data_IF_421524426135
#
_entry.id   IF_421524426135
#
_cell.length_a   1.000
_cell.length_b   1.000
_cell.length_c   1.000
_cell.angle_alpha   90.00
_cell.angle_beta   90.00
_cell.angle_gamma   90.00
#
_symmetry.space_group_name_H-M   'P 1'
#
loop_
_entity.id
_entity.type
_entity.pdbx_description
1 polymer ?
#
# COMPACT_ATOMS: atom_id res chain seq x y z
N UNK A 1 -39.08 -15.93 25.56
CA UNK A 1 -39.21 -15.68 23.89
C UNK A 1 -37.52 -14.32 23.92
N UNK A 2 -36.85 -15.14 23.80
CA UNK A 2 -34.92 -14.47 24.07
C UNK A 2 -34.73 -14.45 22.77
N UNK A 3 -34.48 -12.81 22.40
CA UNK A 3 -34.58 -12.48 21.22
C UNK A 3 -32.31 -12.73 20.85
N UNK A 4 -32.21 -14.25 20.59
CA UNK A 4 -30.92 -14.44 20.38
C UNK A 4 -30.30 -12.79 19.20
N UNK A 5 -29.19 -11.98 19.89
CA UNK A 5 -28.15 -11.38 19.77
C UNK A 5 -27.60 -11.87 18.55
N UNK A 6 -27.65 -12.12 17.46
CA UNK A 6 -26.79 -12.51 16.26
C UNK A 6 -25.18 -11.00 16.32
N UNK A 7 -24.35 -11.82 17.30
CA UNK A 7 -22.95 -10.95 17.24
C UNK A 7 -22.36 -11.32 15.34
N UNK A 8 -22.97 -10.21 14.68
CA UNK A 8 -22.27 -9.66 13.51
C UNK A 8 -20.60 -9.45 13.93
N UNK A 9 -19.43 -9.97 13.36
CA UNK A 9 -18.00 -10.15 13.45
C UNK A 9 -17.44 -8.80 12.99
N UNK A 10 -18.14 -8.23 12.55
CA UNK A 10 -17.57 -6.79 11.81
C UNK A 10 -18.18 -5.18 12.54
N UNK A 11 -17.95 -4.72 13.37
CA UNK A 11 -17.50 -3.64 13.17
C UNK A 11 -16.82 -3.44 14.76
N UNK A 12 -15.19 -2.70 14.22
CA UNK A 12 -14.32 -2.56 15.15
C UNK A 12 -13.95 -0.97 14.01
N UNK A 13 -15.03 -0.54 14.13
CA UNK A 13 -15.04 1.23 13.46
C UNK A 13 -13.93 1.49 14.20
N UNK A 14 -13.58 1.76 15.26
CA UNK A 14 -12.39 2.39 16.01
C UNK A 14 -10.84 2.49 15.25
N UNK A 15 -10.90 3.65 14.05
CA UNK A 15 -8.87 3.86 13.50
C UNK A 15 -8.11 4.27 14.71
N UNK A 16 -7.65 3.19 15.59
CA UNK A 16 -6.69 3.58 16.69
C UNK A 16 -5.55 4.48 16.18
N UNK A 17 -5.07 5.52 16.32
CA UNK A 17 -4.05 6.39 16.13
C UNK A 17 -2.74 5.50 17.25
N UNK A 18 -1.20 5.78 16.41
CA UNK A 18 -0.36 5.28 16.96
C UNK A 18 -0.27 6.06 17.99
N UNK A 19 -0.48 7.24 18.41
CA UNK A 19 -0.58 7.94 19.75
C UNK A 19 -0.92 7.08 20.48
N UNK A 20 -2.31 6.45 20.65
CA UNK A 20 -3.33 5.82 21.48
C UNK A 20 -2.39 5.17 22.73
N UNK A 21 -1.34 4.44 21.95
CA UNK A 21 -0.51 2.86 22.53
C UNK A 21 0.65 3.91 23.19
N UNK A 22 0.87 3.56 24.53
CA UNK A 22 1.94 3.78 24.76
C UNK A 22 2.40 2.60 25.49
N UNK A 23 4.03 3.07 25.12
CA UNK A 23 4.85 1.77 24.83
C UNK A 23 5.00 1.21 26.91
N UNK A 24 4.81 0.04 26.91
CA UNK A 24 4.88 -0.26 28.31
C UNK A 24 5.91 -1.23 28.37
N UNK A 25 6.88 -1.76 28.54
CA UNK A 25 8.08 -3.02 28.33
C UNK A 25 7.23 -4.34 29.42
N UNK A 26 7.01 -5.34 28.86
CA UNK A 26 6.76 -6.68 29.22
C UNK A 26 7.48 -6.64 30.51
N UNK A 27 7.40 -7.46 31.79
CA UNK A 27 8.02 -7.32 33.04
C UNK A 27 8.68 -8.93 33.03
N UNK A 28 9.79 -9.25 34.03
CA UNK A 28 10.10 -10.71 33.38
C UNK A 28 9.62 -12.09 32.95
N UNK A 29 7.82 -11.62 33.98
CA UNK A 29 7.88 -12.63 33.65
C UNK A 29 6.27 -12.62 32.57
N UNK A 30 6.13 -11.69 32.26
CA UNK A 30 5.17 -11.62 30.80
C UNK A 30 6.47 -12.43 30.03
N UNK A 31 7.33 -11.87 29.69
CA UNK A 31 8.52 -12.07 28.97
C UNK A 31 8.86 -13.57 28.90
N UNK A 32 8.65 -14.78 30.01
CA UNK A 32 8.64 -16.26 30.03
C UNK A 32 7.49 -16.56 29.73
N UNK A 33 6.48 -16.36 29.76
CA UNK A 33 4.88 -16.53 29.24
C UNK A 33 4.89 -16.47 27.69
N UNK A 34 5.57 -15.47 27.00
CA UNK A 34 5.80 -15.02 25.50
C UNK A 34 6.92 -16.39 24.94
N UNK A 35 8.27 -16.43 25.83
CA UNK A 35 9.07 -17.28 25.39
C UNK A 35 8.38 -18.62 24.88
N UNK A 36 7.38 -19.21 25.35
CA UNK A 36 6.48 -20.20 24.95
C UNK A 36 5.81 -20.23 23.27
N UNK A 37 5.58 -19.21 22.94
CA UNK A 37 4.88 -19.02 21.71
C UNK A 37 5.93 -18.98 20.71
N UNK A 38 5.76 -19.90 20.02
CA UNK A 38 6.52 -20.28 18.56
C UNK A 38 6.30 -19.11 17.65
N UNK A 39 7.12 -18.50 16.77
CA UNK A 39 7.27 -18.13 15.85
C UNK A 39 6.41 -19.03 14.51
N UNK A 40 5.11 -18.52 13.89
CA UNK A 40 4.31 -19.16 12.78
C UNK A 40 5.23 -20.19 12.00
N UNK A 41 6.26 -20.28 11.37
CA UNK A 41 7.40 -20.98 11.10
C UNK A 41 8.25 -21.97 12.00
N UNK A 42 7.68 -22.09 12.89
CA UNK A 42 8.51 -22.84 14.14
C UNK A 42 7.36 -24.15 14.18
N UNK A 43 6.78 -23.93 13.50
CA UNK A 43 5.47 -25.45 14.05
C UNK A 43 5.63 -26.48 12.87
N UNK A 44 5.37 -28.12 13.45
CA UNK A 44 5.62 -28.64 12.31
C UNK A 44 4.15 -28.95 11.85
N UNK A 45 4.35 -30.30 10.70
CA UNK A 45 2.57 -30.11 10.07
C UNK A 45 1.89 -30.58 10.86
N UNK A 46 2.53 -31.97 11.75
CA UNK A 46 1.71 -32.20 12.80
C UNK A 46 1.17 -31.59 14.00
N UNK A 47 1.45 -30.35 14.15
CA UNK A 47 1.27 -29.60 15.08
C UNK A 47 -0.14 -28.92 14.15
N UNK A 48 0.43 -28.33 13.18
CA UNK A 48 -0.46 -27.90 12.32
C UNK A 48 -2.23 -28.07 12.16
N UNK A 49 -1.95 -29.68 11.73
CA UNK A 49 -3.46 -30.08 11.70
C UNK A 49 -4.00 -29.85 12.80
N UNK A 50 -4.00 -29.89 14.17
CA UNK A 50 -4.74 -29.72 15.33
C UNK A 50 -5.53 -27.93 15.48
N UNK A 51 -4.88 -27.39 14.31
CA UNK A 51 -5.61 -25.98 14.62
C UNK A 51 -6.94 -26.00 13.43
N UNK A 52 -7.94 -25.05 13.77
CA UNK A 52 -9.12 -24.94 12.99
C UNK A 52 -8.63 -24.80 11.40
N UNK A 53 -9.21 -25.40 10.67
CA UNK A 53 -9.22 -24.94 8.91
C UNK A 53 -8.50 -23.93 8.47
N UNK A 54 -9.38 -23.04 9.05
CA UNK A 54 -8.78 -21.64 8.50
C UNK A 54 -7.23 -21.32 8.59
N UNK A 55 -7.08 -20.79 10.02
CA UNK A 55 -6.20 -20.94 10.80
C UNK A 55 -5.03 -21.71 10.33
N UNK A 56 -4.79 -23.04 9.75
CA UNK A 56 -3.98 -24.43 9.31
C UNK A 56 -3.52 -23.64 7.95
N UNK A 57 -4.83 -23.10 7.30
CA UNK A 57 -4.52 -22.54 5.62
C UNK A 57 -3.80 -21.30 6.03
N UNK A 58 -3.76 -20.52 6.98
CA UNK A 58 -3.35 -19.14 7.03
C UNK A 58 -1.73 -19.31 7.31
N UNK A 59 -1.35 -20.51 8.23
CA UNK A 59 0.23 -20.62 8.55
C UNK A 59 0.68 -21.59 7.33
N UNK A 60 -0.15 -22.45 6.56
CA UNK A 60 0.52 -23.22 5.58
C UNK A 60 0.70 -22.23 4.76
N UNK A 61 -0.15 -21.58 3.90
CA UNK A 61 -0.12 -20.25 2.94
C UNK A 61 1.01 -19.30 3.19
N UNK A 62 1.76 -18.99 4.87
CA UNK A 62 2.58 -18.21 5.18
C UNK A 62 3.90 -18.79 5.08
N UNK A 63 3.90 -20.20 5.38
CA UNK A 63 5.54 -21.07 5.32
C UNK A 63 5.46 -21.36 3.93
N UNK A 64 4.18 -21.64 3.26
CA UNK A 64 4.35 -22.12 1.72
C UNK A 64 5.08 -19.99 1.02
N UNK A 65 4.83 -19.23 1.54
CA UNK A 65 5.44 -17.68 0.91
C UNK A 65 6.74 -17.54 1.31
N UNK A 66 7.13 -18.27 2.74
CA UNK A 66 8.55 -17.89 3.01
C UNK A 66 9.57 -19.09 2.44
N UNK A 67 9.08 -20.14 2.36
CA UNK A 67 9.78 -21.87 2.05
C UNK A 67 9.73 -21.17 0.33
N UNK A 68 8.91 -21.51 -0.41
CA UNK A 68 9.11 -20.94 -1.31
C UNK A 68 9.06 -19.47 -2.25
N UNK A 69 9.95 -18.54 -1.43
CA UNK A 69 9.67 -17.38 -1.94
C UNK A 69 10.83 -17.19 -2.30
N UNK A 70 11.15 -16.88 -3.90
CA UNK A 70 11.83 -16.92 -4.68
C UNK A 70 12.75 -15.54 -4.54
N UNK A 71 13.91 -15.00 -4.07
CA UNK A 71 14.39 -13.87 -3.64
C UNK A 71 14.46 -13.28 -5.51
N UNK A 72 14.99 -13.86 -6.24
CA UNK A 72 14.58 -13.90 -7.79
C UNK A 72 13.28 -13.10 -8.28
N UNK A 73 12.23 -13.70 -7.91
CA UNK A 73 10.91 -13.33 -8.17
C UNK A 73 10.80 -11.96 -7.04
N UNK A 74 11.32 -11.21 -6.61
CA UNK A 74 10.75 -10.22 -5.33
C UNK A 74 11.82 -9.20 -6.65
N UNK A 75 13.76 -10.05 -6.73
CA UNK A 75 14.57 -8.62 -7.44
C UNK A 75 13.63 -8.65 -8.43
N UNK A 76 13.14 -9.49 -9.36
CA UNK A 76 12.39 -9.62 -11.08
C UNK A 76 11.28 -7.86 -10.66
N UNK A 77 10.65 -8.52 -9.73
CA UNK A 77 9.27 -7.23 -9.51
C UNK A 77 10.23 -6.07 -9.04
N UNK A 78 10.93 -5.94 -8.07
CA UNK A 78 11.71 -4.86 -7.93
C UNK A 78 12.85 -4.14 -8.85
N UNK A 79 13.00 -4.76 -9.77
CA UNK A 79 13.15 -4.07 -11.02
C UNK A 79 12.24 -3.82 -12.05
N UNK A 80 11.49 -4.50 -12.02
CA UNK A 80 9.87 -3.50 -13.23
C UNK A 80 9.70 -2.43 -12.13
N UNK A 81 8.94 -2.46 -11.25
CA UNK A 81 9.02 -1.25 -10.49
C UNK A 81 9.41 -0.13 -10.95
N UNK A 82 10.75 -0.42 -10.19
CA UNK A 82 11.70 0.55 -10.56
C UNK A 82 11.98 0.86 -12.19
N UNK A 83 11.79 0.17 -13.21
CA UNK A 83 11.78 0.83 -14.34
C UNK A 83 10.65 1.61 -14.99
N UNK A 84 9.02 1.25 -14.37
CA UNK A 84 7.88 1.40 -14.31
C UNK A 84 8.07 3.30 -14.23
N UNK A 85 8.70 3.03 -12.70
CA UNK A 85 8.91 4.49 -11.67
C UNK A 85 9.60 5.60 -12.18
N UNK A 86 10.73 4.92 -12.78
CA UNK A 86 11.98 5.58 -13.62
C UNK A 86 11.21 6.39 -15.13
N UNK A 87 10.60 5.44 -16.04
CA UNK A 87 9.74 5.85 -16.68
C UNK A 87 8.53 7.05 -16.53
N UNK A 88 8.15 7.00 -15.78
CA UNK A 88 7.22 8.03 -14.77
C UNK A 88 7.86 9.16 -14.37
N UNK A 89 9.08 9.21 -13.57
CA UNK A 89 9.67 10.06 -13.33
C UNK A 89 10.34 11.19 -14.69
N UNK A 90 10.97 10.74 -15.49
CA UNK A 90 11.52 11.52 -16.85
C UNK A 90 9.97 11.77 -17.18
N UNK A 91 8.83 11.66 -17.13
CA UNK A 91 8.04 12.15 -18.40
C UNK A 91 7.11 12.89 -17.43
N UNK A 92 7.74 12.89 -16.21
CA UNK A 92 7.28 14.24 -14.83
C UNK A 92 8.54 15.46 -15.31
N UNK A 93 9.33 14.84 -15.17
CA UNK A 93 10.70 16.04 -15.33
C UNK A 93 10.61 17.55 -15.57
N UNK A 94 9.90 16.78 -16.69
CA UNK A 94 10.33 17.84 -17.90
C UNK A 94 8.78 18.90 -17.99
N UNK A 95 7.87 18.37 -17.40
CA UNK A 95 6.83 19.06 -17.16
C UNK A 95 6.28 19.56 -15.72
N UNK A 96 5.74 21.33 -15.98
CA UNK A 96 5.08 21.80 -14.63
C UNK A 96 3.97 20.92 -13.80
N UNK A 97 3.36 20.05 -14.42
CA UNK A 97 2.00 19.34 -14.02
C UNK A 97 1.68 18.23 -14.50
N UNK A 98 1.32 17.00 -14.58
CA UNK A 98 0.53 15.99 -15.59
C UNK A 98 -0.97 15.46 -14.65
N UNK A 99 -1.35 14.84 -15.15
CA UNK A 99 -2.65 14.25 -14.67
C UNK A 99 -2.33 12.24 -14.99
N UNK A 100 -2.55 11.64 -14.24
CA UNK A 100 -2.30 10.56 -14.23
C UNK A 100 -3.42 9.71 -15.46
N UNK A 101 -4.77 10.06 -16.30
CA UNK A 101 -5.27 9.79 -17.35
C UNK A 101 -4.25 9.88 -18.82
N UNK A 102 -3.58 10.99 -18.03
CA UNK A 102 -2.56 11.32 -19.17
C UNK A 102 -1.50 10.46 -19.36
N UNK A 103 -0.52 10.60 -18.24
CA UNK A 103 0.33 9.44 -18.10
C UNK A 103 0.33 8.20 -18.27
N UNK A 104 -0.75 7.55 -18.10
CA UNK A 104 -1.52 6.31 -18.26
C UNK A 104 -1.14 5.89 -19.94
N UNK A 105 -1.93 6.80 -20.65
CA UNK A 105 -2.16 6.45 -21.76
C UNK A 105 -1.09 6.64 -22.42
N UNK A 106 0.32 8.05 -22.38
CA UNK A 106 1.37 8.20 -22.89
C UNK A 106 2.35 6.81 -22.68
N UNK A 107 2.38 6.46 -21.35
CA UNK A 107 3.43 5.26 -21.20
C UNK A 107 2.82 3.99 -21.33
N UNK A 108 1.92 3.92 -21.80
CA UNK A 108 1.24 2.57 -21.89
C UNK A 108 0.97 1.90 -20.82
N UNK A 109 0.94 2.47 -19.44
CA UNK A 109 1.02 1.68 -17.86
C UNK A 109 -0.62 1.88 -17.48
N UNK A 110 -0.60 0.99 -16.56
CA UNK A 110 -1.79 0.98 -15.68
C UNK A 110 -2.42 1.91 -15.15
N UNK A 111 -3.09 2.66 -15.28
CA UNK A 111 -3.69 3.62 -14.43
C UNK A 111 -3.89 3.85 -12.77
N UNK A 112 -3.90 2.51 -12.49
CA UNK A 112 -3.72 2.29 -10.86
C UNK A 112 -2.42 2.02 -10.38
N UNK A 113 -1.51 1.38 -11.08
CA UNK A 113 -0.01 1.46 -10.89
C UNK A 113 0.52 2.92 -10.66
N UNK A 114 0.37 3.58 -12.15
CA UNK A 114 0.46 5.01 -11.83
C UNK A 114 0.42 6.03 -10.65
N UNK A 115 -0.83 6.00 -10.44
CA UNK A 115 -1.33 6.41 -9.09
C UNK A 115 -0.96 6.00 -7.78
N UNK A 116 -0.56 4.65 -7.86
CA UNK A 116 0.20 4.54 -6.55
C UNK A 116 1.95 4.53 -6.63
N UNK A 117 2.40 4.39 -7.90
CA UNK A 117 3.66 4.93 -7.50
C UNK A 117 3.79 6.62 -7.31
N UNK A 118 3.18 7.22 -7.61
CA UNK A 118 3.00 8.73 -7.35
C UNK A 118 2.38 9.42 -6.05
N UNK A 119 1.89 8.37 -5.35
CA UNK A 119 0.78 8.44 -4.15
C UNK A 119 1.88 8.36 -3.09
N UNK A 120 2.64 6.77 -3.34
CA UNK A 120 4.08 6.97 -2.92
C UNK A 120 5.47 7.56 -2.63
N UNK A 121 5.30 8.63 -3.73
CA UNK A 121 6.56 9.51 -4.00
C UNK A 121 5.83 10.81 -2.98
N UNK A 122 4.71 11.20 -3.13
CA UNK A 122 3.95 12.08 -2.13
C UNK A 122 4.17 11.81 -1.12
N UNK A 123 3.83 9.97 -0.08
CA UNK A 123 4.35 10.01 1.13
C UNK A 123 5.89 9.89 1.63
N UNK A 124 6.75 10.12 0.59
CA UNK A 124 8.13 9.93 0.64
C UNK A 124 8.58 12.03 0.31
N UNK A 125 8.12 13.04 -0.18
CA UNK A 125 8.15 14.21 -0.79
C UNK A 125 9.21 14.43 -1.80
N UNK A 126 8.71 13.63 -2.75
CA UNK A 126 9.16 13.65 -3.88
C UNK A 126 8.68 14.29 -5.07
N UNK A 127 6.89 14.01 -4.68
CA UNK A 127 6.49 14.98 -5.24
C UNK A 127 4.94 15.62 -4.77
N UNK A 128 4.53 16.03 -5.63
CA UNK A 128 3.37 16.91 -4.87
C UNK A 128 1.96 16.80 -5.60
N UNK A 129 0.62 16.10 -4.82
CA UNK A 129 -0.54 15.80 -5.64
C UNK A 129 -1.82 17.27 -5.49
N UNK A 130 -1.92 17.99 -6.41
CA UNK A 130 -2.48 18.90 -6.15
C UNK A 130 -4.62 18.78 -6.76
N UNK A 131 -5.24 18.72 -5.66
CA UNK A 131 -6.44 18.76 -6.05
C UNK A 131 -6.91 19.83 -6.61
N UNK A 132 -7.85 19.55 -8.05
CA UNK A 132 -8.50 20.66 -8.46
C UNK A 132 -9.31 20.50 -9.39
N UNK A 133 -10.37 21.70 -9.50
CA UNK A 133 -11.92 21.49 -10.13
C UNK A 133 -11.85 22.12 -11.19
N UNK A 134 -12.14 21.25 -12.24
CA UNK A 134 -11.72 21.62 -13.39
C UNK A 134 -13.57 21.65 -14.29
N UNK A 135 -13.70 22.35 -14.97
CA UNK A 135 -14.99 22.58 -15.64
C UNK A 135 -14.87 22.25 -17.48
N UNK A 136 -15.14 20.67 -17.30
CA UNK A 136 -15.30 20.20 -18.80
C UNK A 136 -16.59 20.76 -19.57
N UNK A 137 -16.38 20.96 -21.03
CA UNK A 137 -17.99 21.20 -21.46
C UNK A 137 -17.32 19.61 -22.84
N UNK A 138 -18.87 19.24 -22.58
CA UNK A 138 -19.12 18.11 -23.00
C UNK A 138 -20.78 18.44 -24.59
N UNK A 139 -19.85 18.87 -25.58
CA UNK A 139 -20.92 19.25 -26.44
C UNK A 139 -22.53 19.93 -26.24
N UNK A 140 -22.94 19.40 -25.38
CA UNK A 140 -24.41 20.04 -24.74
C UNK A 140 -24.35 20.44 -23.16
N UNK A 141 -23.57 19.71 -22.15
CA UNK A 141 -23.65 20.01 -20.85
C UNK A 141 -22.39 20.19 -19.80
N UNK A 142 -22.36 21.10 -19.17
CA UNK A 142 -21.27 21.54 -18.20
C UNK A 142 -21.29 20.32 -17.41
N UNK A 143 -19.94 20.07 -17.31
CA UNK A 143 -19.87 18.63 -16.15
C UNK A 143 -18.06 19.51 -15.14
N UNK A 144 -18.51 19.03 -13.85
CA UNK A 144 -17.58 19.67 -13.00
C UNK A 144 -16.57 18.41 -12.95
N UNK A 145 -15.36 18.24 -13.07
CA UNK A 145 -14.85 16.68 -12.73
C UNK A 145 -13.64 17.36 -11.55
N UNK A 146 -13.11 16.93 -10.59
CA UNK A 146 -12.06 16.84 -9.72
C UNK A 146 -11.01 16.45 -10.57
N UNK A 147 -9.72 17.03 -10.66
CA UNK A 147 -8.87 16.25 -11.32
C UNK A 147 -7.50 16.49 -10.45
N UNK A 148 -6.66 15.45 -10.33
CA UNK A 148 -5.39 15.82 -9.64
C UNK A 148 -4.23 15.69 -10.55
N UNK A 149 -3.39 16.48 -10.63
CA UNK A 149 -2.72 17.37 -10.96
C UNK A 149 -0.81 16.57 -10.03
N UNK A 150 -0.17 16.19 -10.85
CA UNK A 150 1.18 15.98 -9.92
C UNK A 150 2.14 16.73 -10.55
N UNK A 151 3.17 17.00 -9.90
CA UNK A 151 4.24 17.61 -9.80
C UNK A 151 5.36 17.06 -9.59
N UNK A 152 6.49 16.97 -9.65
CA UNK A 152 7.71 16.85 -8.76
C UNK A 152 8.60 18.20 -8.07
N UNK A 153 8.53 18.10 -6.60
CA UNK A 153 8.86 19.09 -5.89
C UNK A 153 10.28 19.52 -5.95
N UNK A 154 11.13 18.96 -7.01
CA UNK A 154 12.72 19.21 -6.97
C UNK A 154 12.33 19.43 -8.84
N UNK A 155 11.81 19.45 -9.66
CA UNK A 155 11.83 19.95 -10.81
C UNK A 155 12.04 21.62 -10.80
N UNK A 156 11.92 21.92 -10.31
CA UNK A 156 11.81 24.04 -10.48
C UNK A 156 13.38 24.33 -9.66
N UNK A 157 13.98 23.74 -9.48
CA UNK A 157 15.42 23.84 -9.26
C UNK A 157 16.77 23.91 -10.39
N UNK A 158 16.10 24.83 -11.20
CA UNK A 158 17.05 25.11 -12.36
C UNK A 158 17.95 26.00 -11.31
N UNK A 159 19.61 25.40 -11.34
CA UNK A 159 20.39 26.54 -10.54
C UNK A 159 20.55 27.21 -11.11
N UNK A 160 20.53 29.13 -10.27
CA UNK A 160 20.66 29.76 -10.74
C UNK A 160 22.22 30.00 -11.51
N UNK A 161 21.94 30.62 -12.15
CA UNK A 161 23.73 31.12 -12.54
C UNK A 161 24.08 32.31 -11.96
#
# INVERSE_FOLDING_TARGET
>A
CDVEKFYSPYIISKKFQISDFIYVPLTLEERTKLKTRRLINQYTEEEVIKYNKDYRSAILHNDFYWKNFNEKDRMKNEIEYNHRAFKIYNSIETRKWCDVDSLSRELELDKREVSFIIRKWSEYGIAEIIERKERYRKVMKFKVKNVKLYYLMYSNIKEGN
#
